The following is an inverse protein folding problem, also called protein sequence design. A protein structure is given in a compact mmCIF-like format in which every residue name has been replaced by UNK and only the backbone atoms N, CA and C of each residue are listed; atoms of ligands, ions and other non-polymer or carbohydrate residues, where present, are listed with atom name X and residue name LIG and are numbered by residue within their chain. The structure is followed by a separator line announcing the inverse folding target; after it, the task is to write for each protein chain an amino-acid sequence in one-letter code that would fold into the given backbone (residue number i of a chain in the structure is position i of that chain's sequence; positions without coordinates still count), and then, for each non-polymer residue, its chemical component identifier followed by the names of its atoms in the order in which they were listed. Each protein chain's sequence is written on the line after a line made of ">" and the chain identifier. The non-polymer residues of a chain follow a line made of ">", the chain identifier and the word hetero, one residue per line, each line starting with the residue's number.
data_IF_686752346676
#
_entry.id   IF_686752346676
#
_cell.length_a   1.000
_cell.length_b   1.000
_cell.length_c   1.000
_cell.angle_alpha   90.00
_cell.angle_beta   90.00
_cell.angle_gamma   90.00
#
_symmetry.space_group_name_H-M   'P 1'
#
loop_
_entity.id
_entity.type
_entity.pdbx_description
1 polymer ?
#
# COMPACT_ATOMS: atom_id res chain seq x y z
N UNK A 1 11.78 11.93 0.22
CA UNK A 1 10.59 11.38 -0.58
C UNK A 1 10.93 10.75 -2.16
N UNK A 2 12.20 10.96 -2.54
CA UNK A 2 12.48 10.32 -4.01
C UNK A 2 12.80 9.23 -4.36
N UNK A 3 13.23 8.54 -2.98
CA UNK A 3 13.38 7.18 -2.92
C UNK A 3 12.14 6.22 -3.03
N UNK A 4 11.30 6.01 -2.83
CA UNK A 4 9.75 5.81 -3.35
C UNK A 4 9.43 5.77 -4.32
N UNK A 5 9.48 7.08 -4.97
CA UNK A 5 8.96 7.72 -6.54
C UNK A 5 9.53 6.25 -7.03
N UNK A 6 10.67 5.88 -6.85
CA UNK A 6 11.17 4.72 -7.79
C UNK A 6 10.93 3.18 -8.03
N UNK A 7 9.98 3.11 -6.58
CA UNK A 7 9.23 1.87 -6.44
C UNK A 7 7.82 1.96 -6.39
N UNK A 8 6.93 3.05 -6.12
CA UNK A 8 5.76 3.40 -6.13
C UNK A 8 5.58 4.77 -6.54
N UNK A 9 4.58 5.16 -6.63
CA UNK A 9 3.71 6.30 -7.24
C UNK A 9 2.78 6.45 -5.84
N UNK A 10 2.86 8.13 -5.54
CA UNK A 10 2.22 8.07 -4.33
C UNK A 10 1.22 9.35 -4.99
N UNK A 11 0.04 9.88 -4.52
CA UNK A 11 -0.78 10.70 -4.87
C UNK A 11 -1.55 11.34 -3.61
N UNK A 12 -2.26 12.57 -3.48
CA UNK A 12 -2.73 12.74 -2.76
C UNK A 12 -3.71 13.72 -3.02
N UNK A 13 -5.29 13.84 -2.68
CA UNK A 13 -5.45 15.09 -2.83
C UNK A 13 -6.31 15.60 -1.55
N UNK A 14 -7.07 17.05 -1.18
CA UNK A 14 -8.11 17.59 -0.57
C UNK A 14 -9.35 17.70 -1.06
N UNK A 15 -10.27 17.23 -1.43
CA UNK A 15 -11.46 17.40 -1.61
C UNK A 15 -12.21 18.53 -0.75
N UNK A 16 -12.71 19.62 -1.13
CA UNK A 16 -13.47 20.87 0.00
C UNK A 16 -14.09 21.48 -0.54
N UNK A 17 -15.05 22.09 -0.02
CA UNK A 17 -16.29 22.64 -0.45
C UNK A 17 -16.54 23.55 0.10
N UNK A 18 -15.71 24.15 1.02
CA UNK A 18 -15.18 25.68 1.67
C UNK A 18 -13.99 26.38 0.90
N UNK A 19 -13.55 27.46 1.27
CA UNK A 19 -13.09 28.30 1.00
C UNK A 19 -11.53 27.85 2.56
N UNK A 20 -10.34 27.50 1.88
CA UNK A 20 -9.15 26.66 2.54
C UNK A 20 -8.44 28.07 2.73
N UNK A 21 -7.99 28.19 3.85
CA UNK A 21 -6.56 29.33 4.34
C UNK A 21 -5.69 29.02 3.54
N UNK A 22 -5.24 30.27 2.91
CA UNK A 22 -3.98 30.45 1.68
C UNK A 22 -2.70 29.74 1.81
N UNK A 23 -2.22 29.78 3.17
CA UNK A 23 -1.18 29.64 3.84
C UNK A 23 -0.95 28.34 4.53
N UNK A 24 -2.10 27.24 4.56
CA UNK A 24 -2.30 25.99 4.68
C UNK A 24 -2.23 25.56 3.00
N UNK A 25 -2.98 25.77 2.28
CA UNK A 25 -3.18 25.41 1.08
C UNK A 25 -1.79 25.51 0.17
N UNK A 26 -0.75 26.89 0.13
CA UNK A 26 0.49 26.98 -0.13
C UNK A 26 1.29 25.93 0.28
N UNK A 27 1.28 25.78 1.69
CA UNK A 27 2.29 24.59 2.62
C UNK A 27 2.16 23.29 2.25
N UNK A 28 0.88 22.49 1.77
CA UNK A 28 0.51 21.63 1.60
C UNK A 28 1.01 21.37 0.27
N UNK A 29 1.13 21.94 -1.13
CA UNK A 29 1.92 22.06 -2.19
C UNK A 29 2.84 21.72 -2.15
N UNK A 30 3.40 22.48 -1.12
CA UNK A 30 5.40 23.13 -1.02
C UNK A 30 5.75 21.31 -0.10
N UNK A 31 5.33 21.11 0.49
CA UNK A 31 5.70 20.53 1.37
C UNK A 31 5.40 18.83 0.95
N UNK A 32 3.87 18.85 0.56
CA UNK A 32 3.39 17.35 0.29
C UNK A 32 2.66 17.29 -0.71
N UNK A 33 2.69 18.14 -2.15
CA UNK A 33 2.44 17.47 -3.72
C UNK A 33 0.82 17.01 -3.65
N UNK A 34 0.13 17.93 -2.46
CA UNK A 34 -1.26 17.65 -2.56
C UNK A 34 -1.97 18.25 -3.35
N UNK A 35 -2.63 17.81 -4.25
CA UNK A 35 -3.49 18.22 -4.70
C UNK A 35 -5.14 19.10 -4.49
N UNK A 36 -5.73 20.11 -4.64
CA UNK A 36 -6.64 20.39 -3.88
C UNK A 36 -8.16 20.65 -5.01
N UNK A 37 -8.99 20.44 -4.69
CA UNK A 37 -10.15 19.74 -5.83
C UNK A 37 -11.58 20.49 -5.04
N UNK A 38 -12.01 21.66 -5.50
CA UNK A 38 -13.22 21.63 -5.48
C UNK A 38 -14.22 21.11 -5.72
N UNK A 39 -15.15 20.53 -4.36
CA UNK A 39 -16.51 19.59 -4.29
C UNK A 39 -17.53 20.63 -4.26
N UNK A 40 -18.96 20.25 -4.76
CA UNK A 40 -19.94 20.61 -3.81
C UNK A 40 -20.56 20.02 -3.03
N UNK A 41 -21.26 20.62 -1.96
CA UNK A 41 -21.05 20.39 -0.94
C UNK A 41 -22.44 19.44 -0.27
N UNK A 42 -23.31 19.81 -1.53
CA UNK A 42 -24.62 19.08 -1.14
C UNK A 42 -24.83 17.46 -2.47
N UNK A 43 -24.28 18.11 -3.63
CA UNK A 43 -24.59 17.16 -4.78
C UNK A 43 -23.57 15.50 -4.54
N UNK A 44 -24.01 14.79 -3.88
CA UNK A 44 -23.42 13.17 -3.82
C UNK A 44 -23.13 12.86 -4.77
N UNK A 45 -24.25 12.77 -5.98
CA UNK A 45 -23.62 12.36 -7.53
C UNK A 45 -22.73 12.67 -7.68
N UNK A 46 -22.51 14.15 -7.42
CA UNK A 46 -21.87 15.19 -8.43
C UNK A 46 -20.43 14.91 -7.97
N UNK A 47 -20.39 14.71 -6.27
CA UNK A 47 -18.94 14.58 -5.36
C UNK A 47 -18.33 13.02 -5.47
N UNK A 48 -19.13 11.97 -5.66
CA UNK A 48 -19.28 10.41 -6.21
C UNK A 48 -18.04 10.49 -7.33
N UNK A 49 -18.86 10.83 -8.33
CA UNK A 49 -18.29 11.28 -9.66
C UNK A 49 -17.05 12.24 -10.13
N UNK A 50 -16.51 12.99 -8.87
CA UNK A 50 -15.66 13.77 -8.98
C UNK A 50 -14.60 12.80 -8.44
N UNK A 51 -14.95 12.51 -7.06
CA UNK A 51 -13.28 11.60 -6.22
C UNK A 51 -13.09 10.32 -6.98
N UNK A 52 -14.30 9.79 -7.67
CA UNK A 52 -14.02 8.54 -8.75
C UNK A 52 -13.20 8.89 -9.67
N UNK A 53 -13.75 10.07 -10.70
CA UNK A 53 -12.44 10.26 -11.60
C UNK A 53 -11.15 10.34 -11.37
N UNK A 54 -10.75 11.18 -10.11
CA UNK A 54 -9.65 11.52 -9.57
C UNK A 54 -8.80 10.53 -9.59
N UNK A 55 -9.26 9.40 -8.97
CA UNK A 55 -8.15 8.28 -9.01
C UNK A 55 -8.52 7.26 -10.03
N UNK A 56 -8.84 7.27 -11.20
CA UNK A 56 -8.94 6.97 -12.26
C UNK A 56 -7.55 7.73 -12.87
N UNK A 57 -7.03 8.66 -12.69
CA UNK A 57 -5.44 9.52 -13.38
C UNK A 57 -4.69 8.85 -12.64
N UNK A 58 -4.55 8.22 -11.92
CA UNK A 58 -3.60 7.08 -11.50
C UNK A 58 -3.37 5.53 -12.37
N UNK A 59 -2.84 6.49 -13.45
CA UNK A 59 -2.69 4.79 -14.52
C UNK A 59 -2.04 4.20 -13.64
N UNK A 60 -2.23 2.59 -13.98
CA UNK A 60 -1.93 1.56 -13.75
C UNK A 60 -2.11 1.20 -11.81
N UNK A 61 -2.94 1.79 -11.02
CA UNK A 61 -3.53 1.73 -10.24
C UNK A 61 -4.25 0.30 -9.75
N UNK A 62 -4.46 -0.74 -9.37
CA UNK A 62 -5.72 -1.41 -9.69
C UNK A 62 -6.84 -1.59 -8.73
N UNK A 63 -6.73 -0.42 -8.06
CA UNK A 63 -8.05 0.42 -7.14
C UNK A 63 -8.79 1.45 -8.29
N UNK A 64 -9.53 1.33 -8.49
CA UNK A 64 -10.01 3.05 -9.38
C UNK A 64 -11.39 3.28 -8.78
N UNK A 65 -12.16 2.61 -7.92
CA UNK A 65 -13.40 3.32 -6.99
C UNK A 65 -12.69 3.19 -5.37
N UNK A 66 -12.31 3.88 -4.66
CA UNK A 66 -11.71 4.32 -3.44
C UNK A 66 -13.10 4.60 -2.60
N UNK A 67 -14.38 5.03 -3.49
CA UNK A 67 -15.79 5.01 -2.42
C UNK A 67 -17.00 4.30 -3.78
N UNK A 68 -17.26 3.35 -2.59
CA UNK A 68 -17.95 2.24 -2.93
C UNK A 68 -19.49 2.44 -3.07
N UNK A 69 -19.78 3.62 -2.23
CA UNK A 69 -21.25 4.53 -2.57
C UNK A 69 -20.90 5.87 -2.26
N UNK A 70 -21.75 6.76 -2.44
CA UNK A 70 -21.62 7.65 -2.23
C UNK A 70 -21.77 8.58 -0.78
N UNK A 71 -21.10 9.60 -0.33
CA UNK A 71 -21.45 10.48 0.55
C UNK A 71 -22.68 10.82 0.74
N UNK A 72 -23.20 10.27 2.46
CA UNK A 72 -24.71 10.87 2.57
C UNK A 72 -25.00 12.18 3.18
N UNK A 73 -23.83 12.80 3.55
CA UNK A 73 -23.57 14.01 4.28
C UNK A 73 -23.09 15.15 3.77
N UNK A 74 -22.98 16.13 4.83
CA UNK A 74 -22.65 17.63 3.19
C UNK A 74 -21.27 17.14 3.86
N UNK A 75 -20.42 16.94 2.54
CA UNK A 75 -18.76 17.27 2.69
C UNK A 75 -18.61 18.37 2.52
N UNK A 76 -17.57 18.56 3.85
CA UNK A 76 -16.59 19.67 3.69
C UNK A 76 -15.18 19.59 3.33
N UNK A 77 -14.88 18.31 3.71
CA UNK A 77 -13.17 18.58 3.81
C UNK A 77 -13.32 16.86 3.89
N UNK A 78 -12.21 15.87 2.75
CA UNK A 78 -11.81 14.63 2.51
C UNK A 78 -10.24 14.26 1.56
N UNK A 79 -9.93 13.71 2.59
CA UNK A 79 -8.48 14.17 2.58
C UNK A 79 -8.21 12.61 1.72
N UNK A 80 -7.83 12.36 0.53
CA UNK A 80 -7.51 10.70 0.16
C UNK A 80 -5.72 10.91 -0.01
N UNK A 81 -4.98 9.62 0.48
CA UNK A 81 -3.92 9.51 -0.01
C UNK A 81 -4.27 8.24 -0.84
N UNK A 82 -3.71 7.95 -1.87
CA UNK A 82 -3.42 6.84 -2.65
C UNK A 82 -2.14 6.23 -3.15
N UNK A 83 -1.65 5.42 -2.89
CA UNK A 83 -0.19 4.72 -3.21
C UNK A 83 -0.22 3.54 -3.68
N UNK A 84 0.64 3.15 -4.61
CA UNK A 84 0.80 2.08 -4.95
C UNK A 84 2.06 1.80 -5.06
N UNK A 85 2.53 0.91 -5.20
CA UNK A 85 3.78 0.26 -5.08
C UNK A 85 4.48 -0.81 -6.20
N UNK A 86 5.26 -0.86 -6.69
CA UNK A 86 5.71 -2.13 -7.71
C UNK A 86 7.10 -1.65 -7.97
N UNK A 87 7.90 -2.63 -7.40
CA UNK A 87 9.48 -3.03 -7.90
C UNK A 87 9.59 -3.86 -8.92
N UNK A 88 10.71 -4.43 -9.14
CA UNK A 88 11.37 -5.52 -9.75
C UNK A 88 12.45 -6.01 -8.86
N UNK A 89 12.80 -7.31 -8.53
CA UNK A 89 13.50 -8.37 -8.32
C UNK A 89 14.69 -7.54 -9.02
N UNK A 90 16.05 -7.37 -8.46
CA UNK A 90 17.02 -7.44 -8.82
C UNK A 90 17.26 -8.58 -9.67
N UNK A 91 17.28 -9.92 -9.17
CA UNK A 91 17.27 -10.92 -9.86
C UNK A 91 15.72 -11.52 -10.48
N UNK A 92 15.29 -11.78 -11.25
CA UNK A 92 13.86 -11.96 -11.85
C UNK A 92 13.38 -13.58 -11.52
N UNK A 93 12.42 -13.71 -11.07
CA UNK A 93 11.99 -15.29 -10.83
C UNK A 93 11.77 -16.23 -12.26
N UNK A 94 12.22 -17.06 -12.01
CA UNK A 94 12.33 -17.90 -12.95
C UNK A 94 10.58 -18.33 -13.25
N UNK A 95 9.49 -18.03 -14.03
CA UNK A 95 8.01 -18.46 -14.21
C UNK A 95 7.97 -19.69 -14.46
N UNK A 96 8.83 -20.39 -14.99
CA UNK A 96 8.69 -21.80 -14.87
C UNK A 96 8.99 -22.45 -13.97
N UNK A 97 9.68 -21.87 -12.53
CA UNK A 97 9.47 -22.40 -11.39
C UNK A 97 8.28 -22.80 -10.43
N UNK A 98 7.67 -21.24 -11.32
CA UNK A 98 6.19 -21.02 -10.71
C UNK A 98 5.59 -22.34 -10.57
N UNK A 99 4.95 -22.22 -9.18
CA UNK A 99 4.08 -23.99 -9.62
C UNK A 99 2.70 -23.72 -7.98
N UNK A 100 1.49 -24.42 -8.66
CA UNK A 100 0.58 -24.03 -7.68
C UNK A 100 1.00 -25.20 -6.51
N UNK A 101 0.96 -24.25 -5.53
CA UNK A 101 1.16 -25.12 -4.09
C UNK A 101 0.16 -24.74 -2.73
N UNK A 102 -0.39 -25.41 -1.74
CA UNK A 102 -1.07 -25.00 -0.93
C UNK A 102 -0.09 -24.14 0.23
N UNK A 103 -1.16 -23.03 0.07
CA UNK A 103 -0.86 -21.90 1.30
C UNK A 103 -2.19 -22.34 2.87
N UNK A 104 -1.67 -22.39 3.46
CA UNK A 104 -2.50 -22.69 4.53
C UNK A 104 -2.44 -21.02 5.46
N UNK A 105 -3.44 -20.52 5.89
CA UNK A 105 -3.79 -18.92 6.61
C UNK A 105 -3.64 -19.04 8.15
N UNK A 106 -3.98 -18.22 8.69
CA UNK A 106 -3.90 -18.14 10.31
C UNK A 106 -5.19 -19.10 10.97
N UNK A 107 -6.28 -19.10 10.21
CA UNK A 107 -7.75 -19.63 10.54
C UNK A 107 -7.49 -21.20 10.06
N UNK A 108 -6.44 -22.09 9.41
CA UNK A 108 -6.26 -22.90 9.23
C UNK A 108 -6.61 -23.72 7.69
N UNK A 109 -7.18 -22.54 6.72
CA UNK A 109 -7.89 -22.44 5.61
C UNK A 109 -6.69 -22.53 4.53
N UNK A 110 -6.97 -23.52 4.07
CA UNK A 110 -5.71 -23.84 2.95
C UNK A 110 -6.33 -23.43 1.64
N UNK A 111 -5.09 -22.98 0.99
CA UNK A 111 -6.02 -21.99 -0.57
C UNK A 111 -4.60 -22.60 -0.96
N UNK A 112 -5.17 -22.55 -2.82
CA UNK A 112 -4.00 -22.87 -4.05
C UNK A 112 -4.01 -22.00 -4.28
N UNK A 113 -2.11 -21.76 -4.19
CA UNK A 113 -1.63 -20.42 -4.35
C UNK A 113 -0.29 -20.73 -5.70
N UNK A 114 0.11 -19.44 -6.61
CA UNK A 114 1.11 -19.84 -7.49
C UNK A 114 2.42 -19.18 -6.57
N UNK A 115 2.90 -20.36 -6.21
CA UNK A 115 4.19 -20.09 -5.16
C UNK A 115 5.36 -19.51 -6.32
N UNK A 116 6.00 -18.63 -6.20
CA UNK A 116 7.00 -18.28 -6.71
C UNK A 116 8.60 -19.18 -5.86
N UNK A 117 9.46 -19.98 -7.04
CA UNK A 117 10.62 -20.06 -6.13
C UNK A 117 11.79 -19.64 -6.60
N UNK A 118 12.96 -19.19 -5.74
CA UNK A 118 13.56 -18.64 -6.01
C UNK A 118 14.75 -19.00 -5.36
N UNK A 119 16.12 -19.49 -5.75
CA UNK A 119 17.42 -20.05 -5.40
C UNK A 119 18.52 -19.09 -5.31
N UNK A 120 18.95 -18.51 -4.46
CA UNK A 120 19.96 -17.45 -4.53
C UNK A 120 20.46 -17.55 -3.12
N UNK A 121 21.46 -16.30 -3.07
CA UNK A 121 22.65 -15.97 -1.47
C UNK A 121 21.48 -15.00 -1.20
N UNK A 122 20.84 -14.69 0.33
CA UNK A 122 19.80 -14.20 0.47
C UNK A 122 20.37 -13.63 1.84
N UNK A 123 20.13 -12.52 2.06
CA UNK A 123 20.78 -12.12 3.78
C UNK A 123 19.13 -12.24 4.63
N UNK A 124 19.50 -13.31 5.18
CA UNK A 124 18.58 -14.06 5.85
C UNK A 124 18.96 -14.11 7.63
N UNK A 125 18.03 -13.53 8.67
CA UNK A 125 18.12 -13.50 10.27
C UNK A 125 17.38 -14.21 10.66
N UNK A 126 17.62 -15.18 11.76
CA UNK A 126 16.85 -15.73 12.46
C UNK A 126 16.52 -14.87 14.04
N UNK A 127 15.44 -14.36 13.95
CA UNK A 127 15.09 -13.30 15.05
C UNK A 127 14.30 -13.62 16.29
N UNK A 128 15.03 -14.01 17.55
CA UNK A 128 15.04 -14.33 18.70
C UNK A 128 13.42 -14.02 19.06
N UNK A 129 14.04 -12.55 19.13
CA UNK A 129 12.97 -11.70 20.05
C UNK A 129 11.59 -11.66 19.37
N UNK A 130 11.42 -11.56 18.08
CA UNK A 130 10.75 -11.48 17.08
C UNK A 130 10.14 -12.76 16.67
N UNK A 131 11.00 -14.03 16.85
CA UNK A 131 10.54 -15.40 16.53
C UNK A 131 10.30 -15.54 15.55
N UNK A 132 10.94 -14.79 14.59
CA UNK A 132 10.50 -14.87 13.28
C UNK A 132 12.46 -15.09 12.30
N UNK A 133 11.78 -16.28 10.95
CA UNK A 133 12.42 -15.35 9.63
C UNK A 133 12.82 -14.44 9.45
N UNK A 134 13.75 -13.45 8.99
CA UNK A 134 13.65 -12.45 7.84
C UNK A 134 14.71 -12.56 6.61
N UNK A 135 13.87 -12.70 5.46
CA UNK A 135 15.00 -12.74 4.46
C UNK A 135 14.40 -11.22 3.56
N UNK A 136 15.63 -10.88 3.20
CA UNK A 136 15.99 -9.43 2.38
C UNK A 136 16.35 -9.77 1.05
N UNK A 137 15.80 -9.69 0.40
CA UNK A 137 15.53 -9.70 -1.26
C UNK A 137 15.72 -8.30 -1.87
N UNK A 138 16.61 -8.53 -2.54
CA UNK A 138 17.37 -7.39 -3.73
C UNK A 138 16.33 -7.01 -4.72
N UNK A 139 15.96 -5.22 -4.38
CA UNK A 139 15.33 -4.66 -5.56
C UNK A 139 16.47 -4.03 -6.83
N UNK A 140 15.89 -3.98 -8.11
CA UNK A 140 16.88 -3.27 -9.04
C UNK A 140 17.09 -1.63 -8.63
N UNK A 141 16.05 -1.22 -7.93
CA UNK A 141 16.28 -0.28 -7.11
C UNK A 141 17.64 -0.02 -6.44
N UNK A 142 18.99 0.50 -6.29
CA UNK A 142 20.10 0.82 -5.56
C UNK A 142 19.46 0.92 -4.17
N UNK A 143 20.08 -0.22 -2.78
CA UNK A 143 20.16 0.37 -1.61
C UNK A 143 18.82 -0.07 -1.25
N UNK A 144 17.66 -0.73 -2.03
CA UNK A 144 16.38 -0.75 -1.38
C UNK A 144 15.74 -2.53 -1.73
N UNK A 145 15.37 -3.21 -0.99
CA UNK A 145 14.87 -4.94 -0.19
C UNK A 145 13.48 -4.81 0.04
N UNK A 146 13.05 -5.68 -0.67
CA UNK A 146 11.62 -6.31 -0.22
C UNK A 146 12.01 -7.08 1.04
N UNK A 147 11.49 -7.30 2.20
CA UNK A 147 11.91 -7.77 3.25
C UNK A 147 10.79 -8.66 3.82
N UNK A 148 11.13 -9.79 3.89
CA UNK A 148 10.01 -10.94 4.51
C UNK A 148 10.10 -11.56 5.61
N UNK A 149 9.19 -10.93 6.53
CA UNK A 149 9.45 -11.79 8.23
C UNK A 149 8.23 -13.04 7.97
N UNK A 150 8.86 -13.78 8.19
CA UNK A 150 7.88 -15.14 8.71
C UNK A 150 8.06 -15.67 9.95
N UNK A 151 7.11 -15.49 10.35
CA UNK A 151 6.48 -16.58 12.34
C UNK A 151 7.61 -17.84 12.16
N UNK A 152 7.95 -17.81 12.95
CA UNK A 152 8.36 -19.49 13.65
C UNK A 152 7.12 -20.43 13.90
N UNK A 153 7.10 -21.57 13.38
CA UNK A 153 6.09 -22.36 13.65
C UNK A 153 4.96 -22.22 14.67
N UNK A 154 6.09 -22.00 15.73
CA UNK A 154 5.55 -22.13 17.25
C UNK A 154 4.66 -20.82 17.54
N UNK A 155 4.39 -19.63 16.93
CA UNK A 155 4.17 -18.41 16.70
C UNK A 155 3.35 -18.18 15.32
N UNK A 156 2.56 -16.92 15.48
CA UNK A 156 1.53 -16.51 14.01
C UNK A 156 1.69 -15.23 13.98
N UNK A 157 0.93 -14.87 12.78
CA UNK A 157 1.71 -13.71 12.34
C UNK A 157 1.22 -12.26 13.42
N UNK A 158 0.15 -12.24 14.20
CA UNK A 158 -0.90 -11.92 15.11
C UNK A 158 -0.09 -11.20 16.52
N UNK A 159 1.06 -12.63 16.66
CA UNK A 159 1.83 -12.08 17.80
C UNK A 159 3.37 -11.53 17.17
N UNK A 160 3.51 -11.85 16.11
CA UNK A 160 4.79 -11.44 15.49
C UNK A 160 4.38 -9.81 15.07
N UNK A 161 2.98 -9.12 14.45
CA UNK A 161 2.69 -8.36 14.37
C UNK A 161 3.21 -7.05 15.71
N UNK A 162 2.42 -8.12 16.85
CA UNK A 162 2.30 -7.26 18.32
C UNK A 162 3.77 -6.69 18.45
N UNK A 163 4.66 -8.13 18.22
CA UNK A 163 6.45 -7.40 18.59
C UNK A 163 6.94 -6.57 17.65
N UNK A 164 6.74 -6.53 16.87
CA UNK A 164 7.06 -5.51 16.15
C UNK A 164 6.21 -4.22 16.27
N UNK A 165 5.39 -3.98 17.05
CA UNK A 165 4.99 -2.67 17.43
C UNK A 165 3.99 -2.13 16.38
N UNK A 166 3.56 -3.35 15.78
CA UNK A 166 1.88 -3.09 14.86
C UNK A 166 0.75 -3.35 15.40
N UNK A 167 0.36 -1.92 15.13
CA UNK A 167 -1.31 -2.35 15.91
C UNK A 167 -1.83 -2.53 14.69
N UNK A 168 -3.03 -3.42 14.35
CA UNK A 168 -3.84 -3.57 13.59
C UNK A 168 -4.90 -3.59 14.46
N UNK A 169 -5.76 -2.50 13.85
CA UNK A 169 -7.51 -2.09 13.71
C UNK A 169 -8.41 -2.80 12.91
N UNK A 170 -8.64 -4.25 13.16
CA UNK A 170 -9.61 -4.68 12.36
C UNK A 170 -11.38 -4.02 12.36
#
# INVERSE_FOLDING_TARGET
>A
MDEFSKIGVIKSAIFHSRQLVETFKQFAIEKYDIEFINIDPVNNAHQHNTINKWTTLLKNVPFQYILSKPVQEELMLLIINEYSVRFKWLFPVNTRYTRDQTFTDINSISYNVQMMKMVDVFKCIADKELKATIVFIKLETQGTFAVIVLPFIENNIKDLLKNMNVTFEI
#
